data_IF_568848247919
#
_entry.id   IF_568848247919
#
_cell.length_a   1.000
_cell.length_b   1.000
_cell.length_c   1.000
_cell.angle_alpha   90.00
_cell.angle_beta   90.00
_cell.angle_gamma   90.00
#
_symmetry.space_group_name_H-M   'P 1'
#
loop_
_entity.id
_entity.type
_entity.pdbx_description
1 polymer ?
#
# COMPACT_ATOMS: atom_id res chain seq x y z
N UNK A 1 14.94 6.15 -11.53
CA UNK A 1 13.33 5.38 -12.49
C UNK A 1 13.70 4.14 -12.96
N UNK A 2 12.61 3.35 -12.66
CA UNK A 2 12.83 1.80 -13.24
C UNK A 2 11.99 1.59 -14.39
N UNK A 3 13.21 0.91 -15.46
CA UNK A 3 12.29 0.45 -16.62
C UNK A 3 12.63 -1.11 -16.51
N UNK A 4 11.22 -1.73 -16.75
CA UNK A 4 10.66 -2.97 -16.47
C UNK A 4 11.38 -3.65 -18.11
N UNK A 5 12.53 -4.98 -18.38
CA UNK A 5 12.40 -5.00 -19.44
C UNK A 5 11.96 -6.34 -19.66
N UNK A 6 11.15 -6.80 -20.72
CA UNK A 6 10.79 -8.33 -21.05
C UNK A 6 10.93 -9.03 -19.79
N UNK A 7 11.83 -9.45 -19.27
CA UNK A 7 12.11 -10.78 -18.71
C UNK A 7 11.88 -10.11 -17.17
N UNK A 8 12.38 -9.08 -16.65
CA UNK A 8 12.10 -8.72 -15.46
C UNK A 8 10.63 -8.27 -15.64
N UNK A 9 10.05 -7.96 -16.25
CA UNK A 9 8.49 -7.59 -16.59
C UNK A 9 7.58 -8.98 -16.32
N UNK A 10 8.17 -9.91 -16.88
CA UNK A 10 7.57 -11.46 -17.03
C UNK A 10 7.77 -11.73 -15.24
N UNK A 11 9.09 -11.70 -14.98
CA UNK A 11 8.96 -11.65 -13.19
C UNK A 11 8.18 -11.57 -12.06
N UNK A 12 8.47 -9.87 -12.51
CA UNK A 12 7.42 -8.95 -11.60
C UNK A 12 5.85 -9.97 -11.86
N UNK A 13 5.08 -10.10 -12.66
CA UNK A 13 3.77 -10.62 -12.79
C UNK A 13 3.59 -12.07 -11.88
N UNK A 14 4.92 -12.94 -12.51
CA UNK A 14 4.86 -13.82 -11.32
C UNK A 14 4.85 -13.82 -10.23
N UNK A 15 5.37 -12.97 -9.36
CA UNK A 15 5.34 -12.85 -8.02
C UNK A 15 4.03 -11.79 -7.94
N UNK A 16 3.88 -10.87 -8.38
CA UNK A 16 2.44 -10.13 -8.36
C UNK A 16 1.18 -10.86 -8.62
N UNK A 17 1.42 -12.10 -9.32
CA UNK A 17 0.12 -13.09 -9.84
C UNK A 17 0.05 -14.37 -7.91
N UNK A 18 1.57 -14.33 -7.48
CA UNK A 18 1.38 -14.76 -6.47
C UNK A 18 0.90 -14.64 -5.19
N UNK A 19 1.25 -13.46 -4.62
CA UNK A 19 0.95 -12.65 -3.73
C UNK A 19 -0.41 -11.99 -3.99
N UNK A 20 -1.29 -11.86 -4.90
CA UNK A 20 -2.53 -11.76 -5.23
C UNK A 20 -3.37 -13.27 -4.72
N UNK A 21 -2.95 -14.42 -5.33
CA UNK A 21 -3.24 -15.30 -4.53
C UNK A 21 -3.26 -15.46 -3.22
N UNK A 22 -2.46 -15.34 -2.51
CA UNK A 22 -1.97 -15.39 -0.96
C UNK A 22 -2.70 -14.40 -0.11
N UNK A 23 -2.90 -13.59 -1.46
CA UNK A 23 -3.66 -12.16 -0.20
C UNK A 23 -5.63 -12.75 -0.17
N UNK A 24 -5.74 -13.16 -1.33
CA UNK A 24 -7.16 -13.51 -1.73
C UNK A 24 -7.61 -14.73 -0.77
N UNK A 25 -6.87 -15.74 -0.84
CA UNK A 25 -6.71 -16.78 0.05
C UNK A 25 -6.74 -16.68 1.57
N UNK A 26 -5.80 -15.41 1.82
CA UNK A 26 -5.96 -14.99 3.43
C UNK A 26 -7.62 -13.73 3.98
N UNK A 27 -8.08 -13.59 2.65
CA UNK A 27 -9.51 -12.88 2.49
C UNK A 27 -9.72 -11.55 2.17
N UNK A 28 -8.59 -11.14 1.67
CA UNK A 28 -8.11 -9.88 1.40
C UNK A 28 -8.95 -9.70 -0.05
N UNK A 29 -9.54 -8.37 0.32
CA UNK A 29 -10.47 -8.03 -1.51
C UNK A 29 -9.25 -6.95 -2.03
N UNK A 30 -9.36 -7.08 -3.21
CA UNK A 30 -8.21 -6.59 -3.68
C UNK A 30 -9.45 -4.83 -4.48
N UNK A 31 -8.63 -4.05 -4.20
CA UNK A 31 -8.91 -2.51 -4.55
C UNK A 31 -8.36 -1.92 -4.92
N UNK A 32 -8.58 -0.66 -5.86
CA UNK A 32 -7.55 0.04 -6.87
C UNK A 32 -8.30 1.26 -6.38
N UNK A 33 -6.90 2.15 -5.74
CA UNK A 33 -7.30 4.04 -5.52
C UNK A 33 -6.70 4.91 -6.93
N UNK A 34 -6.91 5.93 -7.35
CA UNK A 34 -6.19 6.81 -7.72
C UNK A 34 -5.17 7.47 -7.25
N UNK A 35 -3.91 7.65 -8.58
CA UNK A 35 -2.92 7.41 -8.14
C UNK A 35 -2.39 9.48 -7.69
N UNK A 36 -3.48 10.55 -8.42
CA UNK A 36 -3.36 11.35 -8.14
C UNK A 36 -4.64 11.55 -7.43
N UNK A 37 -4.43 12.45 -6.10
CA UNK A 37 -5.27 13.09 -5.08
C UNK A 37 -5.39 14.55 -5.10
N UNK A 38 -6.84 15.19 -4.93
CA UNK A 38 -6.90 16.01 -4.30
C UNK A 38 -6.13 16.58 -2.83
N UNK A 39 -5.24 17.82 -2.71
CA UNK A 39 -4.95 18.12 -1.60
C UNK A 39 -5.40 17.49 0.16
N UNK A 40 -6.91 17.88 -0.33
CA UNK A 40 -7.74 18.04 0.75
C UNK A 40 -7.67 16.71 1.93
N UNK A 41 -7.26 15.45 0.54
CA UNK A 41 -7.41 13.95 1.43
C UNK A 41 -5.71 13.92 2.35
N UNK A 42 -4.86 14.53 1.98
CA UNK A 42 -3.56 14.40 2.14
C UNK A 42 -3.84 15.81 3.71
N UNK A 43 -4.30 16.72 3.96
CA UNK A 43 -4.73 17.38 5.29
C UNK A 43 -5.50 16.95 5.86
N UNK A 44 -6.50 16.12 5.68
CA UNK A 44 -7.27 15.63 6.69
C UNK A 44 -6.73 14.14 7.03
N UNK A 45 -5.59 13.34 6.61
CA UNK A 45 -5.13 12.77 7.00
C UNK A 45 -3.79 13.09 7.93
N UNK A 46 -2.91 14.10 7.81
CA UNK A 46 -2.07 14.78 8.35
C UNK A 46 -0.83 14.61 7.62
N UNK A 47 -0.94 14.20 6.59
CA UNK A 47 -0.11 13.59 6.03
C UNK A 47 0.77 14.84 5.28
N UNK A 48 0.35 15.58 4.61
CA UNK A 48 0.34 16.88 3.86
C UNK A 48 1.15 17.25 5.05
N UNK A 49 1.18 18.38 6.07
CA UNK A 49 1.85 18.67 7.42
C UNK A 49 3.18 17.90 7.36
N UNK A 50 3.10 16.64 7.62
CA UNK A 50 4.54 15.48 8.10
C UNK A 50 5.56 15.31 6.53
N UNK A 51 4.84 15.35 5.57
CA UNK A 51 5.46 14.47 4.12
C UNK A 51 5.36 15.33 2.90
N UNK A 52 4.82 16.80 2.76
CA UNK A 52 5.00 17.91 2.10
C UNK A 52 5.74 17.46 0.98
N UNK A 53 7.39 18.04 1.30
CA UNK A 53 8.51 17.71 0.81
C UNK A 53 8.93 16.37 0.26
N UNK A 54 8.10 15.16 0.68
CA UNK A 54 8.14 14.17 -0.14
C UNK A 54 7.39 13.80 -0.96
N UNK A 55 6.40 14.57 -1.11
CA UNK A 55 5.67 14.32 -2.47
C UNK A 55 6.04 14.71 -3.33
N UNK A 56 5.37 14.64 -4.80
CA UNK A 56 5.47 15.41 -5.85
C UNK A 56 4.20 15.87 -6.01
N UNK A 57 4.16 17.28 -5.83
CA UNK A 57 3.18 18.22 -5.59
C UNK A 57 2.41 18.58 -7.33
N UNK A 58 1.20 18.64 -7.86
CA UNK A 58 0.67 19.51 -9.11
C UNK A 58 -0.15 20.11 -8.57
N UNK A 59 -0.25 20.87 -10.30
CA UNK A 59 -1.64 22.30 -10.13
C UNK A 59 -2.23 22.03 -11.28
N UNK A 60 -3.83 22.18 -10.81
CA UNK A 60 -4.69 22.03 -11.71
C UNK A 60 -5.62 22.93 -11.91
N UNK A 61 -6.42 24.03 -12.67
CA UNK A 61 -7.62 24.61 -12.07
C UNK A 61 -7.33 25.42 -10.92
N UNK A 62 -6.66 25.85 -10.81
CA UNK A 62 -6.38 26.47 -9.35
C UNK A 62 -6.40 25.39 -8.08
N UNK A 63 -6.25 24.37 -8.47
CA UNK A 63 -6.07 23.09 -7.03
C UNK A 63 -4.96 22.77 -7.43
N UNK A 64 -4.66 22.52 -6.07
CA UNK A 64 -2.87 21.34 -5.42
C UNK A 64 -3.66 19.75 -5.32
N UNK A 65 -2.80 19.05 -6.07
CA UNK A 65 -3.01 17.50 -6.57
C UNK A 65 -1.95 17.23 -5.62
N UNK A 66 -1.30 15.56 -5.36
CA UNK A 66 -0.31 15.59 -5.04
C UNK A 66 -0.29 13.81 -5.99
N UNK A 67 0.73 13.20 -6.24
CA UNK A 67 0.70 11.91 -7.00
C UNK A 67 1.05 11.14 -5.45
N UNK A 68 0.20 10.27 -5.03
CA UNK A 68 0.05 9.15 -3.42
C UNK A 68 1.48 8.60 -3.48
N UNK A 69 1.78 9.22 -2.34
CA UNK A 69 3.37 8.48 -1.86
C UNK A 69 2.91 7.22 -0.81
N UNK A 70 1.28 6.89 -0.50
CA UNK A 70 1.14 5.85 0.23
C UNK A 70 -0.36 5.64 -0.13
N UNK A 71 -0.93 4.65 0.23
CA UNK A 71 -2.82 4.34 -0.21
C UNK A 71 -3.71 4.14 0.76
N UNK A 72 -3.01 4.73 2.50
CA UNK A 72 -3.67 5.02 3.22
C UNK A 72 -4.84 6.04 3.21
N UNK A 73 -5.10 7.31 2.59
CA UNK A 73 -6.37 7.81 2.58
C UNK A 73 -7.34 7.29 1.92
N UNK A 74 -6.58 6.78 0.65
CA UNK A 74 -7.45 6.07 -0.58
C UNK A 74 -7.93 4.42 0.19
N UNK A 75 -7.90 3.67 1.02
CA UNK A 75 -8.31 2.77 1.35
C UNK A 75 -9.42 3.36 2.71
N UNK A 76 -9.25 4.23 3.22
CA UNK A 76 -9.78 5.09 4.14
C UNK A 76 -11.34 5.68 3.49
N UNK A 77 -11.13 6.15 2.39
CA UNK A 77 -12.06 6.66 1.23
C UNK A 77 -12.92 5.45 1.12
N UNK A 78 -12.26 4.32 0.43
CA UNK A 78 -13.48 3.09 -0.02
C UNK A 78 -14.18 2.59 1.63
N UNK A 79 -13.50 3.02 2.81
CA UNK A 79 -14.01 2.52 4.14
C UNK A 79 -15.27 3.14 4.26
N UNK A 80 -14.99 4.58 4.23
CA UNK A 80 -16.32 5.59 4.69
C UNK A 80 -17.20 5.87 3.50
N UNK A 81 -17.33 4.85 2.46
CA UNK A 81 -18.31 5.10 1.27
C UNK A 81 -19.24 4.14 1.70
N UNK A 82 -20.31 5.20 2.34
CA UNK A 82 -21.52 3.90 2.75
C UNK A 82 -21.80 4.04 3.97
N UNK A 83 -23.06 3.23 4.42
CA UNK A 83 -22.59 2.97 5.75
C UNK A 83 -22.61 1.59 5.78
N UNK A 84 -21.31 1.73 7.33
CA UNK A 84 -21.14 0.16 7.63
C UNK A 84 -21.49 0.02 8.86
N UNK A 85 -21.37 -1.24 9.24
CA UNK A 85 -21.90 -2.17 10.26
C UNK A 85 -20.69 -2.80 11.34
N UNK A 86 -20.96 -2.82 12.06
CA UNK A 86 -20.17 -3.35 13.02
C UNK A 86 -19.68 -5.22 12.28
N UNK A 87 -20.44 -5.37 11.84
CA UNK A 87 -20.94 -6.98 11.47
C UNK A 87 -19.71 -7.16 9.84
N UNK A 88 -19.72 -6.02 9.46
CA UNK A 88 -18.74 -5.96 8.28
C UNK A 88 -17.30 -5.98 8.46
N UNK A 89 -16.62 -6.17 9.61
CA UNK A 89 -15.83 -6.38 10.24
C UNK A 89 -15.36 -7.69 10.84
N UNK A 90 -13.86 -7.97 10.70
CA UNK A 90 -12.84 -7.18 10.03
C UNK A 90 -13.12 -7.53 8.62
N UNK A 91 -12.57 -5.96 8.22
CA UNK A 91 -12.47 -5.71 6.40
C UNK A 91 -11.07 -5.57 6.25
N UNK A 92 -10.54 -5.95 5.25
CA UNK A 92 -8.96 -6.68 5.25
C UNK A 92 -9.59 -5.81 2.98
N UNK A 93 -8.79 -4.88 3.07
CA UNK A 93 -8.46 -4.30 1.57
C UNK A 93 -7.24 -4.06 1.22
N UNK A 94 -6.52 -4.69 0.21
CA UNK A 94 -5.20 -4.59 -0.40
C UNK A 94 -5.14 -3.86 -1.61
N UNK A 95 -4.31 -3.93 -2.13
CA UNK A 95 -4.02 -2.73 -3.52
C UNK A 95 -2.30 -2.80 -3.66
N UNK A 96 -2.11 -3.68 -4.95
CA UNK A 96 -0.89 -3.14 -5.79
C UNK A 96 -0.69 -1.72 -6.04
N UNK A 97 -0.90 -1.06 -5.19
CA UNK A 97 -0.18 0.18 -5.28
C UNK A 97 0.52 0.66 -5.65
N UNK A 98 0.65 1.84 -6.97
CA UNK A 98 1.83 2.36 -7.41
C UNK A 98 1.91 3.46 -6.82
N UNK A 99 2.75 4.02 -5.56
CA UNK A 99 3.46 4.77 -4.91
C UNK A 99 4.54 5.93 -5.72
N UNK A 100 4.76 6.84 -5.15
CA UNK A 100 5.52 7.84 -5.53
C UNK A 100 6.16 8.77 -4.36
N UNK A 101 7.34 8.79 -4.40
CA UNK A 101 7.95 9.66 -2.76
C UNK A 101 9.46 10.41 -4.06
N UNK A 102 9.21 11.76 -3.06
CA UNK A 102 9.99 12.55 -3.82
C UNK A 102 11.68 12.67 -3.24
N UNK A 103 11.84 11.35 -3.12
CA UNK A 103 13.34 10.99 -2.63
C UNK A 103 14.55 11.64 -3.16
N UNK A 104 15.24 12.52 -1.86
CA UNK A 104 16.54 13.17 -2.10
C UNK A 104 17.39 12.03 -3.30
N UNK A 105 18.48 12.40 -4.42
CA UNK A 105 19.52 11.95 -5.26
C UNK A 105 19.97 11.35 -4.63
N UNK A 106 20.97 11.50 -3.30
CA UNK A 106 21.56 10.70 -2.83
C UNK A 106 21.31 9.91 -1.65
N UNK A 107 20.02 9.45 -1.77
CA UNK A 107 18.90 8.57 -0.92
C UNK A 107 18.52 7.55 -2.09
N UNK A 108 18.91 7.72 -3.38
CA UNK A 108 18.23 6.93 -4.27
C UNK A 108 19.61 5.20 -3.99
N UNK A 109 18.86 3.80 -4.09
CA UNK A 109 19.90 2.84 -3.95
C UNK A 109 19.39 1.97 -4.84
N UNK A 110 19.91 1.30 -6.34
CA UNK A 110 19.29 0.37 -6.92
C UNK A 110 17.65 0.13 -7.08
N UNK A 111 16.93 -0.97 -6.62
CA UNK A 111 15.74 -1.20 -6.50
C UNK A 111 15.02 -0.78 -5.38
N UNK A 112 16.02 -0.70 -4.18
CA UNK A 112 15.84 -0.84 -2.55
C UNK A 112 15.23 0.44 -2.69
N UNK A 113 15.81 1.73 -2.93
CA UNK A 113 15.01 3.13 -2.78
C UNK A 113 14.85 3.73 -4.03
N UNK A 114 13.85 3.94 -4.59
CA UNK A 114 13.64 4.62 -6.11
C UNK A 114 12.66 5.69 -5.29
N UNK A 115 12.03 6.48 -6.50
CA UNK A 115 10.66 7.24 -6.26
C UNK A 115 9.79 6.78 -6.78
N UNK A 116 9.49 6.38 -7.30
CA UNK A 116 8.41 5.24 -8.14
C UNK A 116 8.29 3.95 -7.84
N UNK A 117 7.67 3.17 -7.28
CA UNK A 117 7.50 1.93 -6.82
C UNK A 117 6.14 0.82 -6.76
N UNK A 118 6.14 -0.11 -6.69
CA UNK A 118 4.96 -0.76 -6.05
C UNK A 118 4.69 -1.20 -5.03
N UNK A 119 3.34 -0.99 -4.45
CA UNK A 119 3.35 -2.09 -3.03
C UNK A 119 2.00 -2.64 -2.85
N UNK A 120 2.41 -4.08 -2.42
CA UNK A 120 1.41 -4.50 -1.75
C UNK A 120 1.01 -4.35 -0.34
N UNK A 121 0.01 -3.48 -0.61
CA UNK A 121 -0.35 -2.48 0.67
C UNK A 121 -1.31 -3.22 1.24
N UNK A 122 -1.78 -3.22 2.14
CA UNK A 122 -3.17 -3.55 2.62
C UNK A 122 -3.51 -2.82 3.89
N UNK A 123 -4.04 -2.68 4.19
CA UNK A 123 -5.23 -2.14 5.78
C UNK A 123 -6.47 -2.93 5.92
N UNK A 124 -6.26 -3.33 7.02
CA UNK A 124 -7.51 -3.96 7.90
C UNK A 124 -7.62 -2.89 8.89
N UNK A 125 -9.56 -2.76 8.60
CA UNK A 125 -10.38 -2.40 9.36
C UNK A 125 -10.89 -3.13 10.54
N UNK A 126 -10.70 -2.79 12.05
CA UNK A 126 -11.20 -4.21 12.61
C UNK A 126 -11.86 -3.29 14.01
N UNK A 127 -12.51 -3.80 14.95
CA UNK A 127 -13.05 -3.16 16.47
C UNK A 127 -11.58 -3.62 17.45
N UNK A 128 -11.28 -3.19 18.38
CA UNK A 128 -9.99 -3.52 19.72
C UNK A 128 -10.18 -5.11 19.56
N UNK A 129 -10.95 -4.94 19.97
CA UNK A 129 -11.49 -7.15 20.32
C UNK A 129 -10.85 -7.63 19.57
N UNK A 130 -10.84 -7.61 17.57
CA UNK A 130 -10.08 -7.98 16.98
C UNK A 130 -8.67 -8.03 17.22
N UNK A 131 -7.91 -7.10 17.04
CA UNK A 131 -6.75 -6.48 16.61
C UNK A 131 -6.08 -7.47 16.83
N UNK A 132 -5.61 -7.84 18.22
CA UNK A 132 -4.91 -8.96 18.87
C UNK A 132 -4.89 -10.28 17.35
N UNK A 133 -6.05 -10.92 17.17
CA UNK A 133 -6.44 -12.14 16.32
C UNK A 133 -6.32 -11.21 14.73
N UNK A 134 -6.01 -10.39 14.07
CA UNK A 134 -5.93 -9.43 13.10
C UNK A 134 -4.44 -9.78 12.88
N UNK A 135 -3.32 -9.41 13.68
CA UNK A 135 -2.10 -9.26 13.84
C UNK A 135 -1.39 -10.55 14.17
N UNK A 136 -2.35 -11.25 14.80
CA UNK A 136 -1.81 -12.78 14.76
C UNK A 136 -1.43 -13.06 13.31
N UNK A 137 -2.80 -12.89 12.74
CA UNK A 137 -3.33 -13.81 11.00
C UNK A 137 -2.36 -13.26 10.32
N UNK A 138 -2.01 -11.56 10.32
CA UNK A 138 -1.08 -11.14 9.21
C UNK A 138 0.02 -11.56 9.35
N UNK A 139 0.55 -11.27 10.92
CA UNK A 139 2.17 -12.12 11.18
C UNK A 139 2.13 -13.79 10.17
N UNK A 140 1.16 -14.90 10.33
CA UNK A 140 1.13 -16.11 9.74
C UNK A 140 1.40 -16.05 8.70
N UNK A 141 0.32 -15.12 7.99
CA UNK A 141 0.27 -14.81 6.41
C UNK A 141 2.32 -14.61 6.21
N UNK A 142 2.47 -13.43 6.75
CA UNK A 142 3.70 -13.00 6.78
C UNK A 142 4.96 -13.85 6.50
N UNK A 143 5.01 -14.72 7.99
CA UNK A 143 6.10 -15.77 8.05
C UNK A 143 5.61 -16.76 6.46
N UNK A 144 4.69 -17.07 6.30
CA UNK A 144 4.32 -17.89 5.40
C UNK A 144 4.94 -17.50 4.06
N UNK A 145 4.74 -16.36 3.23
CA UNK A 145 4.94 -16.26 2.10
C UNK A 145 7.16 -15.97 2.27
N UNK A 146 7.51 -15.82 3.15
CA UNK A 146 8.64 -15.08 3.21
C UNK A 146 9.48 -16.45 3.08
N UNK A 147 8.90 -17.71 4.12
CA UNK A 147 9.43 -18.98 3.79
C UNK A 147 8.79 -19.44 2.24
N UNK A 148 8.06 -19.26 1.59
CA UNK A 148 8.03 -19.51 0.02
C UNK A 148 8.84 -18.79 -0.86
N UNK A 149 9.92 -17.43 -0.27
CA UNK A 149 10.77 -16.69 -0.94
C UNK A 149 12.18 -17.97 -0.49
N UNK A 150 12.22 -18.41 0.63
CA UNK A 150 13.40 -18.79 0.80
C UNK A 150 13.97 -18.19 2.01
N UNK A 151 13.11 -16.87 2.82
CA UNK A 151 13.82 -16.79 3.99
C UNK A 151 12.82 -17.25 5.50
N UNK A 152 13.90 -17.60 5.96
CA UNK A 152 13.43 -18.99 7.20
C UNK A 152 13.51 -18.23 8.28
N UNK A 153 14.13 -17.25 8.68
CA UNK A 153 14.66 -16.30 9.75
C UNK A 153 14.46 -14.95 9.13
N UNK A 154 12.89 -14.69 9.77
CA UNK A 154 12.29 -13.61 9.89
C UNK A 154 11.96 -13.22 11.16
N UNK A 155 12.33 -12.25 11.37
CA UNK A 155 12.47 -11.17 13.05
C UNK A 155 11.25 -9.88 13.05
N UNK A 156 10.21 -10.31 13.16
CA UNK A 156 9.31 -9.36 13.30
C UNK A 156 9.43 -8.59 15.13
N UNK A 157 9.27 -6.91 15.03
CA UNK A 157 9.93 -5.97 15.94
C UNK A 157 8.49 -5.10 16.04
#
# INVERSE_FOLDING_TARGET
MVFWHPKGWALWQVIEQHMRKELNAAGYKEVKTPQIMDKTFWEKSGHWENYKDNMFVTSSEKREYAVKPMNCPGHVQIFNNGLRSYRDLPMRLAEFGSCHRNEPSGALHGLMRVRGFVQDDAHIFCTEDQIVDEARAFNELLVRIYKQFGFHDVAVK
#
